data_IF_964540773788
#
_entry.id   IF_964540773788
#
_cell.length_a   1.000
_cell.length_b   1.000
_cell.length_c   1.000
_cell.angle_alpha   90.00
_cell.angle_beta   90.00
_cell.angle_gamma   90.00
#
_symmetry.space_group_name_H-M   'P 1'
#
loop_
_entity.id
_entity.type
_entity.pdbx_description
1 polymer ?
#
# COMPACT_ATOMS: atom_id res chain seq x y z
N UNK A 1 -1.52 24.92 13.37
CA UNK A 1 -1.45 25.02 12.23
C UNK A 1 -0.71 23.61 12.16
N UNK A 2 -1.77 22.31 10.88
CA UNK A 2 -1.28 21.34 11.17
C UNK A 2 -0.26 21.22 9.85
N UNK A 3 0.75 20.32 9.91
CA UNK A 3 1.71 19.84 8.57
C UNK A 3 1.78 18.15 8.56
N UNK A 4 1.49 17.72 7.53
CA UNK A 4 1.39 15.79 6.76
C UNK A 4 2.72 15.97 6.63
N UNK A 5 2.92 14.89 7.17
CA UNK A 5 4.58 14.36 6.24
C UNK A 5 4.40 13.06 5.61
N UNK A 6 4.64 12.63 4.44
CA UNK A 6 4.47 11.28 3.76
C UNK A 6 5.79 10.66 3.64
N UNK A 7 5.62 9.42 3.88
CA UNK A 7 7.20 8.25 4.17
C UNK A 7 7.53 8.43 2.20
N UNK A 8 8.58 8.63 2.30
CA UNK A 8 9.65 8.03 0.94
C UNK A 8 9.83 6.55 0.75
N UNK A 9 10.10 6.01 -0.19
CA UNK A 9 11.48 4.75 -0.48
C UNK A 9 11.81 4.48 0.53
N UNK A 10 11.77 3.06 0.83
CA UNK A 10 12.53 2.38 2.00
C UNK A 10 11.50 2.34 2.95
N UNK A 11 10.32 2.92 3.48
CA UNK A 11 9.46 2.25 4.58
C UNK A 11 8.32 1.45 4.40
N UNK A 12 8.18 0.90 3.30
CA UNK A 12 7.42 -0.42 2.80
C UNK A 12 8.13 -1.55 3.44
N UNK A 13 7.11 -2.34 3.97
CA UNK A 13 7.61 -3.47 4.65
C UNK A 13 6.02 -4.52 4.53
N UNK A 14 6.59 -5.71 4.48
CA UNK A 14 5.78 -7.54 4.54
C UNK A 14 4.33 -6.74 5.64
N UNK A 15 3.29 -6.86 5.08
CA UNK A 15 2.44 -6.53 6.23
C UNK A 15 1.74 -5.59 6.18
N UNK A 16 2.29 -4.51 5.63
CA UNK A 16 2.16 -2.82 5.30
C UNK A 16 0.29 -3.17 5.14
N UNK A 17 -0.04 -2.10 5.36
CA UNK A 17 -2.17 -1.94 4.63
C UNK A 17 -3.07 -2.71 5.31
N UNK A 18 -2.62 -4.42 5.72
CA UNK A 18 -3.29 -5.38 6.28
C UNK A 18 -4.96 -4.79 6.76
N UNK A 19 -4.02 -4.42 8.22
CA UNK A 19 -4.68 -3.81 9.20
C UNK A 19 -6.06 -2.56 8.59
N UNK A 20 -5.62 -1.74 7.98
CA UNK A 20 -6.20 -1.01 7.47
C UNK A 20 -7.27 -1.74 6.23
N UNK A 21 -6.97 -2.78 5.74
CA UNK A 21 -7.99 -3.15 4.66
C UNK A 21 -9.00 -3.38 5.22
N UNK A 22 -8.93 -4.68 5.93
CA UNK A 22 -9.30 -5.36 7.10
C UNK A 22 -10.50 -4.72 7.94
N UNK A 23 -10.04 -3.50 8.31
CA UNK A 23 -10.89 -2.65 9.59
C UNK A 23 -11.92 -1.85 8.82
N UNK A 24 -11.06 -1.15 7.55
CA UNK A 24 -12.12 0.12 7.05
C UNK A 24 -12.88 -0.53 6.01
N UNK A 25 -14.44 -0.49 5.49
CA UNK A 25 -14.57 -0.56 4.34
C UNK A 25 -14.31 0.27 2.91
N UNK A 26 -13.80 1.58 3.68
CA UNK A 26 -13.44 2.90 2.46
C UNK A 26 -12.36 2.17 2.20
N UNK A 27 -11.12 2.10 3.07
CA UNK A 27 -9.66 1.52 3.15
C UNK A 27 -9.62 0.31 1.98
N UNK A 28 -10.74 -0.80 2.07
CA UNK A 28 -10.42 -1.39 1.13
C UNK A 28 -11.33 -1.47 -0.30
N UNK A 29 -12.28 -0.33 0.22
CA UNK A 29 -12.71 -0.28 -1.63
C UNK A 29 -11.13 0.70 -2.13
N UNK A 30 -10.40 1.65 -1.65
CA UNK A 30 -9.51 2.27 -2.62
C UNK A 30 -8.43 1.12 -2.81
N UNK A 31 -7.94 0.16 -2.13
CA UNK A 31 -7.10 -0.94 -2.22
C UNK A 31 -7.62 -1.77 -3.24
N UNK A 32 -8.83 -2.06 -3.56
CA UNK A 32 -9.63 -2.87 -4.59
C UNK A 32 -9.45 -2.14 -5.99
N UNK A 33 -9.92 -0.64 -5.89
CA UNK A 33 -9.35 0.21 -7.14
C UNK A 33 -8.06 0.34 -7.56
N UNK A 34 -7.10 0.20 -6.45
CA UNK A 34 -5.58 0.45 -6.94
C UNK A 34 -5.49 -1.26 -7.59
N UNK A 35 -5.75 -2.28 -6.62
CA UNK A 35 -5.65 -3.56 -8.03
C UNK A 35 -6.66 -3.53 -9.39
N UNK A 36 -7.43 -2.45 -9.80
CA UNK A 36 -8.31 -2.83 -10.68
C UNK A 36 -7.17 -2.02 -11.51
N UNK A 37 -6.66 -0.58 -11.16
CA UNK A 37 -6.10 -0.26 -12.22
C UNK A 37 -4.29 -0.38 -12.20
N UNK A 38 -4.04 -1.04 -11.16
CA UNK A 38 -2.67 -1.33 -11.63
C UNK A 38 -2.30 -2.34 -12.31
N UNK A 39 -3.66 -3.67 -12.37
CA UNK A 39 -3.66 -4.85 -13.61
C UNK A 39 -2.85 -5.81 -12.39
N UNK A 40 -2.51 -5.98 -11.48
CA UNK A 40 -1.84 -6.85 -10.57
C UNK A 40 -2.62 -6.62 -9.20
N UNK A 41 -2.61 -7.98 -8.15
CA UNK A 41 -2.75 -7.41 -6.79
C UNK A 41 -1.98 -7.05 -6.22
N UNK A 42 -1.91 -5.86 -6.04
CA UNK A 42 -0.43 -5.29 -4.68
C UNK A 42 -0.96 -5.21 -3.77
N UNK A 43 -2.13 -5.46 -3.30
CA UNK A 43 -2.28 -6.52 -1.45
C UNK A 43 -1.96 -7.49 -1.41
N UNK A 44 -1.58 -8.12 -2.63
CA UNK A 44 -0.81 -9.45 -2.10
C UNK A 44 0.04 -9.39 -1.99
N UNK A 45 0.79 -8.48 -2.42
CA UNK A 45 2.34 -8.12 -2.13
C UNK A 45 2.65 -7.25 -0.79
N UNK A 46 1.78 -6.62 -0.81
CA UNK A 46 1.88 -5.91 0.77
C UNK A 46 1.77 -6.54 1.77
N UNK A 47 0.90 -7.44 1.49
CA UNK A 47 0.18 -7.85 3.07
C UNK A 47 1.38 -9.62 3.16
N UNK A 48 1.37 -9.92 2.09
CA UNK A 48 2.12 -11.31 2.22
C UNK A 48 3.59 -11.13 1.33
N UNK A 49 3.91 -9.97 0.59
CA UNK A 49 4.96 -10.25 -0.03
C UNK A 49 6.66 -10.15 0.35
N UNK A 50 7.49 -10.89 -0.20
CA UNK A 50 8.77 -10.57 0.14
C UNK A 50 9.00 -9.43 0.20
N UNK A 51 10.66 -9.17 0.57
CA UNK A 51 10.91 -8.12 0.71
C UNK A 51 11.94 -7.54 -0.70
N UNK A 52 12.00 -8.18 -1.30
CA UNK A 52 12.53 -8.34 -2.99
C UNK A 52 11.48 -7.95 -3.47
N UNK A 53 10.58 -8.68 -3.61
CA UNK A 53 8.98 -7.97 -4.45
C UNK A 53 8.62 -6.85 -3.95
N UNK A 54 8.37 -6.46 -2.25
CA UNK A 54 8.30 -4.70 -1.86
C UNK A 54 9.14 -3.98 -2.56
N UNK A 55 10.37 -4.62 -2.80
CA UNK A 55 11.61 -3.66 -3.59
C UNK A 55 11.54 -3.11 -4.47
N UNK A 56 10.74 -3.92 -5.60
CA UNK A 56 10.62 -3.93 -7.09
C UNK A 56 9.94 -2.42 -6.90
N UNK A 57 10.84 -1.48 -7.63
CA UNK A 57 10.31 0.40 -7.50
C UNK A 57 8.74 0.45 -8.30
N UNK A 58 7.59 -0.37 -9.26
CA UNK A 58 6.87 -0.66 -9.88
C UNK A 58 5.61 -1.19 -8.35
N UNK A 59 6.70 -1.88 -7.51
CA UNK A 59 5.38 -2.11 -6.67
C UNK A 59 5.23 -0.65 -5.12
N UNK A 60 6.95 -0.43 -4.96
CA UNK A 60 7.16 0.19 -3.43
C UNK A 60 6.73 1.26 -3.70
N UNK A 61 6.67 1.97 -4.76
CA UNK A 61 5.94 3.35 -5.32
C UNK A 61 4.36 3.54 -5.30
N UNK A 62 3.88 2.26 -5.60
CA UNK A 62 2.08 2.26 -5.20
C UNK A 62 1.75 2.15 -4.14
N UNK A 63 2.70 1.01 -3.52
CA UNK A 63 2.29 0.71 -1.81
C UNK A 63 2.29 1.78 -1.02
N UNK A 64 3.53 2.74 -1.25
CA UNK A 64 3.54 3.65 -0.20
C UNK A 64 2.84 4.65 -0.17
N UNK A 65 2.36 5.09 -1.59
CA UNK A 65 1.18 6.41 -1.82
C UNK A 65 0.01 5.69 -1.13
N UNK A 66 -0.52 4.29 -1.91
CA UNK A 66 -2.04 3.92 -1.18
C UNK A 66 -2.22 3.86 -0.04
N UNK A 67 -1.15 3.52 0.68
CA UNK A 67 -1.02 3.39 2.13
C UNK A 67 -1.17 4.98 2.79
N UNK A 68 -0.09 5.26 2.22
CA UNK A 68 -0.32 7.33 2.61
C UNK A 68 -1.51 8.11 2.41
N UNK A 69 -2.13 7.51 1.14
CA UNK A 69 -3.63 8.39 1.19
C UNK A 69 -4.38 7.51 1.80
N UNK A 70 -4.17 6.33 2.44
CA UNK A 70 -5.57 5.49 3.18
C UNK A 70 -5.92 6.40 4.68
N UNK A 71 -4.24 6.02 5.17
CA UNK A 71 -4.19 6.55 6.56
C UNK A 71 -4.88 8.11 6.77
#
# INVERSE_FOLDING_TARGET
MKAYLFPGQGAQFSGMGKDLYEKSSLARELFEKANAQLGFRITNIMFQGSEDELMQTKVTQPAIFLHSVIL
#
